data_IF_403579123359
#
_entry.id   IF_403579123359
#
_cell.length_a   1.000
_cell.length_b   1.000
_cell.length_c   1.000
_cell.angle_alpha   90.00
_cell.angle_beta   90.00
_cell.angle_gamma   90.00
#
_symmetry.space_group_name_H-M   'P 1'
#
loop_
_entity.id
_entity.type
_entity.pdbx_description
1 polymer ?
#
# COMPACT_ATOMS: atom_id res chain seq x y z
N UNK A 1 3.88 36.13 7.50
CA UNK A 1 4.76 35.43 6.14
C UNK A 1 4.87 33.76 6.50
N UNK A 2 4.24 33.16 6.29
CA UNK A 2 4.29 32.09 6.93
C UNK A 2 4.89 31.16 5.70
N UNK A 3 6.22 30.99 6.06
CA UNK A 3 7.19 30.44 5.55
C UNK A 3 6.66 29.11 4.67
N UNK A 4 6.42 29.15 3.09
CA UNK A 4 6.53 27.75 2.38
C UNK A 4 6.58 26.40 2.56
N UNK A 5 5.90 25.62 2.94
CA UNK A 5 6.59 24.28 3.47
C UNK A 5 7.08 23.49 2.03
N UNK A 6 8.18 24.24 1.95
CA UNK A 6 8.77 23.46 1.20
C UNK A 6 9.88 22.07 1.81
N UNK A 7 9.34 20.79 1.72
CA UNK A 7 10.07 19.51 2.55
C UNK A 7 10.90 19.19 0.67
N UNK A 8 12.07 19.21 0.76
CA UNK A 8 12.92 18.83 -0.30
C UNK A 8 12.79 17.69 -1.26
N UNK A 9 13.01 16.56 -0.40
CA UNK A 9 12.15 15.62 -0.84
C UNK A 9 10.72 14.58 -0.41
N UNK A 10 9.92 14.77 -0.47
CA UNK A 10 8.59 14.32 -0.51
C UNK A 10 8.31 13.43 -1.44
N UNK A 11 8.47 11.91 -1.36
CA UNK A 11 8.35 10.98 -2.09
C UNK A 11 7.25 10.52 -2.76
N UNK A 12 6.20 11.77 -1.76
CA UNK A 12 4.82 11.54 -1.89
C UNK A 12 4.03 9.96 -1.11
N UNK A 13 5.02 9.30 -0.65
CA UNK A 13 4.61 8.32 0.52
C UNK A 13 4.05 8.30 1.82
N UNK A 14 4.05 9.18 1.99
CA UNK A 14 3.17 10.11 3.47
C UNK A 14 2.60 11.58 3.35
N UNK A 15 1.07 12.15 3.65
CA UNK A 15 0.34 13.25 3.63
C UNK A 15 0.87 13.55 4.50
N UNK A 16 2.17 13.69 5.66
CA UNK A 16 1.83 14.63 6.62
C UNK A 16 3.20 15.42 6.66
N UNK A 17 3.60 16.26 7.41
CA UNK A 17 4.82 16.66 7.74
C UNK A 17 4.84 17.76 9.35
N UNK A 18 6.01 17.91 9.59
CA UNK A 18 6.09 18.42 10.77
C UNK A 18 5.99 19.65 10.69
N UNK A 19 5.01 20.41 11.23
CA UNK A 19 5.16 21.95 11.05
C UNK A 19 6.02 22.89 11.51
N UNK A 20 6.67 23.63 10.35
CA UNK A 20 7.94 24.51 10.40
C UNK A 20 8.40 25.25 11.21
N UNK A 21 7.11 26.47 11.77
CA UNK A 21 7.20 27.23 13.48
C UNK A 21 6.42 26.35 14.52
N UNK A 22 6.54 25.45 14.45
CA UNK A 22 6.29 24.88 15.67
C UNK A 22 6.45 23.40 15.52
N UNK A 23 7.51 22.41 16.37
CA UNK A 23 7.62 21.33 16.56
C UNK A 23 6.55 20.06 17.47
N UNK A 24 5.42 21.06 17.99
CA UNK A 24 4.25 20.27 18.15
C UNK A 24 3.31 19.82 17.93
N UNK A 25 3.48 20.82 16.08
CA UNK A 25 2.37 20.22 15.59
C UNK A 25 3.10 19.36 14.16
N UNK A 26 1.86 18.66 14.08
CA UNK A 26 1.76 17.91 12.86
C UNK A 26 0.71 17.93 11.97
N UNK A 27 1.00 19.03 10.16
CA UNK A 27 0.17 18.72 9.53
C UNK A 27 -0.15 18.02 8.75
N UNK A 28 -1.20 17.22 8.23
CA UNK A 28 -1.73 16.44 7.14
C UNK A 28 -2.38 17.57 6.17
N UNK A 29 -1.68 16.95 4.90
CA UNK A 29 -2.49 17.19 3.76
C UNK A 29 -3.05 16.72 2.87
N UNK A 30 -3.90 16.97 2.13
CA UNK A 30 -4.89 16.14 1.23
C UNK A 30 -5.24 17.52 -0.12
N UNK A 31 -5.13 16.81 -1.09
CA UNK A 31 -5.09 17.57 -2.43
C UNK A 31 -6.43 17.22 -2.48
N UNK A 32 -7.30 16.15 -2.63
CA UNK A 32 -8.66 15.71 -2.70
C UNK A 32 -9.51 16.15 -1.76
N UNK A 33 -10.43 17.10 -2.19
CA UNK A 33 -11.56 17.33 -0.99
C UNK A 33 -12.60 16.58 -0.25
N UNK A 34 -12.71 15.36 -1.09
CA UNK A 34 -13.95 14.22 -0.48
C UNK A 34 -12.93 13.54 0.99
N UNK A 35 -11.66 13.31 0.34
CA UNK A 35 -10.55 12.69 1.44
C UNK A 35 -10.69 13.23 2.74
N UNK A 36 -10.36 14.93 2.69
CA UNK A 36 -10.62 16.02 3.31
C UNK A 36 -11.58 15.84 4.00
N UNK A 37 -12.82 16.00 3.56
CA UNK A 37 -14.23 16.29 4.28
C UNK A 37 -14.62 15.13 5.16
N UNK A 38 -14.23 13.98 4.97
CA UNK A 38 -14.31 12.43 5.42
C UNK A 38 -13.14 12.47 6.77
N UNK A 39 -11.80 13.20 6.28
CA UNK A 39 -10.69 13.31 7.76
C UNK A 39 -11.23 14.03 8.47
N UNK A 40 -12.08 15.45 8.37
CA UNK A 40 -12.45 15.90 9.13
C UNK A 40 -13.58 16.03 9.81
N UNK A 41 -14.37 14.70 9.12
CA UNK A 41 -15.41 13.97 9.87
C UNK A 41 -15.38 13.15 10.83
N UNK A 42 -14.10 12.07 10.88
CA UNK A 42 -13.44 11.28 11.30
C UNK A 42 -12.74 12.15 12.73
N UNK A 43 -11.84 12.81 12.60
CA UNK A 43 -11.59 13.85 13.63
C UNK A 43 -12.49 14.01 14.73
N UNK A 44 -13.42 15.20 13.91
CA UNK A 44 -14.60 15.39 14.92
C UNK A 44 -15.71 14.36 15.60
N UNK A 45 -15.73 13.36 15.04
CA UNK A 45 -16.28 12.07 15.71
C UNK A 45 -16.02 11.60 16.88
N UNK A 46 -14.14 11.89 16.60
CA UNK A 46 -13.08 11.20 18.07
C UNK A 46 -12.65 12.09 18.62
N UNK A 47 -13.52 13.58 18.50
CA UNK A 47 -13.12 14.85 19.09
C UNK A 47 -11.72 15.35 19.37
N UNK A 48 -11.27 14.81 18.65
CA UNK A 48 -9.54 15.23 18.24
C UNK A 48 -9.97 16.87 17.88
N UNK A 49 -8.77 17.26 18.65
CA UNK A 49 -8.75 19.14 18.58
C UNK A 49 -8.05 19.10 17.04
N UNK A 50 -7.98 19.63 15.69
CA UNK A 50 -7.24 20.28 15.00
C UNK A 50 -7.49 21.76 14.45
N UNK A 51 -6.76 22.28 13.30
CA UNK A 51 -7.00 23.43 12.99
C UNK A 51 -6.85 23.37 11.71
N UNK A 52 -7.96 23.72 11.17
CA UNK A 52 -7.98 23.61 9.37
C UNK A 52 -7.21 24.74 9.08
N UNK A 53 -7.20 24.52 7.93
CA UNK A 53 -6.05 25.36 6.87
C UNK A 53 -6.18 25.43 5.60
N UNK A 54 -6.18 26.27 4.34
CA UNK A 54 -6.26 25.97 2.96
C UNK A 54 -4.49 26.52 2.29
N UNK A 55 -4.05 25.79 1.87
CA UNK A 55 -2.95 26.24 0.91
C UNK A 55 -3.05 26.57 -0.24
N UNK A 56 -3.35 27.58 -1.25
CA UNK A 56 -3.19 27.34 -3.11
C UNK A 56 -1.94 27.22 -3.20
N UNK A 57 -1.04 26.35 -3.29
CA UNK A 57 0.22 26.26 -4.58
C UNK A 57 -0.41 26.84 -6.04
N UNK A 58 0.96 26.97 -6.88
CA UNK A 58 0.82 27.39 -8.13
C UNK A 58 -0.19 26.85 -9.19
N UNK A 59 0.06 24.98 -8.51
CA UNK A 59 -0.81 24.12 -9.65
C UNK A 59 -2.22 23.50 -8.80
N UNK A 60 -1.82 23.35 -7.46
CA UNK A 60 -3.86 22.45 -6.81
C UNK A 60 -3.68 24.05 -5.70
N UNK A 61 -4.88 23.18 -5.15
CA UNK A 61 -5.52 23.74 -3.55
C UNK A 61 -4.84 22.65 -2.67
N UNK A 62 -4.89 22.66 -1.32
CA UNK A 62 -4.05 21.56 -0.29
C UNK A 62 -4.80 22.03 0.74
N UNK A 63 -5.79 21.29 1.26
CA UNK A 63 -6.61 21.21 2.54
C UNK A 63 -5.53 20.87 3.93
N UNK A 64 -4.82 21.63 4.83
CA UNK A 64 -4.52 21.37 5.84
C UNK A 64 -5.22 21.32 7.12
N UNK A 65 -4.66 20.20 8.04
CA UNK A 65 -5.28 20.05 9.30
C UNK A 65 -3.86 20.18 10.43
N UNK A 66 -3.54 20.97 10.95
CA UNK A 66 -2.98 21.13 12.24
C UNK A 66 -3.24 19.80 12.99
N UNK A 67 -2.79 18.96 14.07
CA UNK A 67 -2.71 18.45 14.92
C UNK A 67 -1.97 18.00 15.80
N UNK A 68 -1.93 18.01 16.96
CA UNK A 68 -1.39 18.17 17.99
C UNK A 68 0.09 16.53 17.95
N UNK A 69 0.58 16.88 18.23
CA UNK A 69 1.88 16.00 18.28
C UNK A 69 1.22 14.35 19.02
N UNK A 70 0.89 15.04 20.51
CA UNK A 70 0.40 13.94 21.18
C UNK A 70 -0.74 12.83 20.50
N UNK A 71 -1.19 13.53 19.75
CA UNK A 71 -2.76 12.88 18.87
C UNK A 71 -2.18 12.16 17.91
N UNK A 72 -1.09 11.97 17.48
CA UNK A 72 -0.52 11.90 16.11
C UNK A 72 -0.85 10.11 15.67
N UNK A 73 -0.54 9.19 16.63
CA UNK A 73 -0.71 7.96 16.48
C UNK A 73 -2.28 7.58 16.10
N UNK A 74 -2.93 8.36 16.71
CA UNK A 74 -4.35 8.10 16.89
C UNK A 74 -4.76 8.12 15.41
N UNK A 75 -4.42 10.33 15.00
CA UNK A 75 -4.80 10.53 13.87
C UNK A 75 -3.85 9.53 12.50
N UNK A 76 -3.11 9.07 12.33
CA UNK A 76 -2.57 8.77 11.73
C UNK A 76 -3.16 7.14 11.10
N UNK A 77 -3.65 6.67 12.16
CA UNK A 77 -4.84 5.12 12.16
C UNK A 77 -5.69 6.03 11.34
N UNK A 78 -6.59 6.69 11.63
CA UNK A 78 -7.76 7.76 10.86
C UNK A 78 -7.45 7.80 9.89
N UNK A 79 -6.25 8.55 9.33
CA UNK A 79 -5.30 8.86 8.10
C UNK A 79 -5.50 7.28 7.14
N UNK A 80 -5.13 6.34 7.38
CA UNK A 80 -4.69 5.01 6.72
C UNK A 80 -6.44 4.90 6.77
N UNK A 81 -6.96 4.98 7.40
CA UNK A 81 -8.57 4.69 7.17
C UNK A 81 -9.26 5.22 6.01
N UNK A 82 -9.14 6.49 6.38
CA UNK A 82 -9.39 7.25 4.82
C UNK A 82 -8.66 6.91 3.83
N UNK A 83 -7.53 6.81 3.94
CA UNK A 83 -6.75 6.32 2.50
C UNK A 83 -7.69 4.88 2.19
N UNK A 84 -7.39 4.42 2.59
CA UNK A 84 -8.16 3.06 2.31
C UNK A 84 -9.16 2.79 1.45
N UNK A 85 -10.22 3.50 1.92
CA UNK A 85 -11.37 3.75 1.48
C UNK A 85 -11.62 4.19 0.31
N UNK A 86 -10.40 5.33 0.24
CA UNK A 86 -10.61 5.75 -1.18
C UNK A 86 -9.43 5.21 -2.30
N UNK A 87 -8.74 4.33 -1.85
CA UNK A 87 -7.92 3.60 -2.53
C UNK A 87 -8.36 2.38 -3.70
N UNK A 88 -8.75 2.89 -4.82
CA UNK A 88 -9.30 1.44 -5.72
C UNK A 88 -7.75 0.44 -5.36
N UNK A 89 -8.45 -1.35 -5.15
CA UNK A 89 -7.84 -1.72 -4.85
C UNK A 89 -6.76 -2.27 -6.08
N UNK A 90 -5.61 -2.34 -5.86
CA UNK A 90 -4.70 -2.85 -6.94
C UNK A 90 -4.70 -4.37 -7.55
N UNK A 91 -5.74 -4.40 -7.51
CA UNK A 91 -6.73 -5.68 -9.21
C UNK A 91 -7.38 -4.66 -9.66
N UNK A 92 -7.82 -3.61 -10.13
CA UNK A 92 -9.15 -3.17 -10.20
C UNK A 92 -9.18 -3.78 -11.89
N UNK A 93 -8.42 -4.35 -12.36
CA UNK A 93 -8.56 -4.74 -13.78
C UNK A 93 -8.81 -6.37 -13.20
N UNK A 94 -10.24 -7.00 -13.78
CA UNK A 94 -10.29 -8.77 -13.62
C UNK A 94 -9.49 -9.38 -14.05
N UNK A 95 -8.84 -9.44 -15.26
CA UNK A 95 -8.05 -9.81 -16.01
C UNK A 95 -6.86 -10.06 -15.44
N UNK A 96 -6.05 -9.12 -15.08
CA UNK A 96 -5.05 -9.38 -14.44
C UNK A 96 -4.98 -9.99 -12.87
N UNK A 97 -5.92 -10.15 -12.24
CA UNK A 97 -6.44 -11.04 -11.31
C UNK A 97 -6.01 -12.36 -11.26
N UNK A 98 -6.83 -12.42 -12.81
CA UNK A 98 -7.17 -14.27 -13.05
C UNK A 98 -6.01 -14.36 -14.20
N UNK A 99 -5.03 -13.87 -14.56
CA UNK A 99 -3.57 -13.72 -14.88
C UNK A 99 -2.69 -14.10 -14.18
N UNK A 100 -2.00 -13.61 -13.07
CA UNK A 100 -1.66 -13.86 -11.99
C UNK A 100 -2.07 -15.34 -11.25
N UNK A 101 -3.37 -15.64 -10.92
CA UNK A 101 -3.80 -16.53 -10.19
C UNK A 101 -3.86 -17.76 -11.23
N UNK A 102 -4.03 -18.00 -12.58
CA UNK A 102 -4.29 -19.08 -13.48
C UNK A 102 -2.21 -19.26 -13.67
N UNK A 103 -1.39 -18.23 -13.75
CA UNK A 103 0.05 -18.28 -13.67
C UNK A 103 0.56 -19.30 -13.00
N UNK A 104 0.04 -19.00 -11.20
CA UNK A 104 0.58 -19.71 -10.36
C UNK A 104 -0.14 -20.86 -10.39
N UNK A 105 -0.96 -21.08 -10.80
CA UNK A 105 -1.25 -22.58 -10.60
C UNK A 105 -1.03 -23.47 -12.04
N UNK A 106 -0.66 -22.85 -12.61
CA UNK A 106 -0.04 -23.31 -14.01
C UNK A 106 1.80 -23.82 -13.45
N UNK A 107 2.33 -22.95 -12.82
CA UNK A 107 3.76 -23.12 -12.12
C UNK A 107 3.55 -24.54 -11.08
N UNK A 108 2.84 -24.06 -10.22
CA UNK A 108 2.66 -25.82 -9.72
C UNK A 108 2.23 -27.10 -10.05
N UNK A 109 1.31 -26.62 -11.17
CA UNK A 109 0.88 -27.96 -11.69
C UNK A 109 2.18 -28.82 -12.53
N UNK A 110 2.96 -27.85 -13.24
CA UNK A 110 4.40 -28.07 -14.07
C UNK A 110 5.27 -28.77 -13.09
N UNK A 111 5.14 -28.55 -12.01
CA UNK A 111 6.10 -28.86 -10.27
C UNK A 111 5.75 -30.30 -10.80
N UNK A 112 4.43 -30.36 -10.39
CA UNK A 112 3.88 -31.80 -9.76
C UNK A 112 4.06 -32.57 -11.23
N UNK A 113 3.77 -32.77 -12.58
CA UNK A 113 3.96 -33.00 -13.53
C UNK A 113 5.62 -33.43 -13.83
N UNK A 114 6.56 -32.51 -12.94
CA UNK A 114 7.76 -32.94 -13.37
C UNK A 114 8.45 -33.81 -12.38
N UNK A 115 7.92 -33.64 -11.63
CA UNK A 115 8.21 -34.75 -10.31
C UNK A 115 7.65 -36.33 -10.71
N UNK A 116 6.60 -36.10 -11.17
CA UNK A 116 5.88 -37.81 -11.26
C UNK A 116 6.34 -38.20 -12.47
N UNK A 117 7.30 -37.31 -13.52
CA UNK A 117 7.75 -37.98 -14.75
C UNK A 117 8.74 -38.19 -14.45
N UNK A 118 9.83 -37.74 -13.39
CA UNK A 118 10.94 -37.93 -13.20
C UNK A 118 10.81 -39.74 -12.55
N UNK A 119 10.06 -39.36 -11.52
CA UNK A 119 9.71 -40.70 -10.74
C UNK A 119 9.73 -42.05 -11.81
N UNK A 120 8.84 -41.86 -12.61
CA UNK A 120 8.59 -43.06 -13.70
C UNK A 120 10.15 -43.22 -14.37
N UNK A 121 10.93 -42.29 -15.09
CA UNK A 121 12.27 -42.69 -15.49
C UNK A 121 13.14 -43.22 -14.38
N UNK A 122 13.07 -43.08 -13.46
CA UNK A 122 14.47 -43.50 -12.42
C UNK A 122 13.96 -45.21 -12.19
N UNK A 123 12.53 -44.94 -12.46
CA UNK A 123 12.13 -46.49 -11.95
C UNK A 123 12.50 -47.32 -13.31
N UNK A 124 12.16 -47.01 -14.84
CA UNK A 124 12.55 -47.62 -15.71
C UNK A 124 14.14 -47.85 -16.14
N UNK A 125 14.72 -46.95 -15.30
CA UNK A 125 16.44 -47.16 -16.03
C UNK A 125 16.87 -48.12 -14.94
N UNK A 126 16.43 -48.07 -13.46
CA UNK A 126 16.98 -49.71 -12.64
C UNK A 126 16.36 -50.75 -12.63
N UNK A 127 15.15 -50.71 -13.75
CA UNK A 127 14.65 -51.84 -13.94
C UNK A 127 15.75 -52.59 -14.98
N UNK A 128 16.02 -51.98 -16.04
CA UNK A 128 17.27 -52.12 -17.08
C UNK A 128 18.47 -52.66 -17.21
N UNK A 129 18.82 -51.54 -16.23
CA UNK A 129 20.40 -51.91 -15.26
C UNK A 129 20.60 -53.62 -14.20
N UNK A 130 19.24 -53.74 -14.41
CA UNK A 130 19.35 -55.00 -13.18
C UNK A 130 18.78 -55.99 -13.58
N UNK A 131 18.36 -55.95 -15.04
CA UNK A 131 17.93 -56.82 -16.20
C UNK A 131 19.19 -57.19 -17.09
N UNK A 132 20.41 -56.13 -17.29
CA UNK A 132 21.71 -56.32 -17.66
C UNK A 132 22.98 -56.56 -17.21
N UNK A 133 22.73 -56.54 -15.74
CA UNK A 133 23.68 -57.11 -15.02
C UNK A 133 23.50 -58.48 -14.49
N UNK A 134 22.34 -59.39 -15.35
CA UNK A 134 21.99 -60.57 -14.72
C UNK A 134 21.98 -61.79 -15.51
N UNK A 135 22.53 -60.96 -17.26
CA UNK A 135 23.01 -61.65 -18.26
C UNK A 135 24.89 -61.88 -17.82
#
# INVERSE_FOLDING_TARGET
MAGEVENIVDLGLVNYVRHPSDPNYVVFRFVDKIRADQFEIELTNKKIWFERGEEQSKVKLYYLFGIKKRDFDTVQSINFTVESKNRTFLMANRYFRWSVLLFSIGMVSLAIIGYCTRSEKGLSEEIIDVSVNKE
#
